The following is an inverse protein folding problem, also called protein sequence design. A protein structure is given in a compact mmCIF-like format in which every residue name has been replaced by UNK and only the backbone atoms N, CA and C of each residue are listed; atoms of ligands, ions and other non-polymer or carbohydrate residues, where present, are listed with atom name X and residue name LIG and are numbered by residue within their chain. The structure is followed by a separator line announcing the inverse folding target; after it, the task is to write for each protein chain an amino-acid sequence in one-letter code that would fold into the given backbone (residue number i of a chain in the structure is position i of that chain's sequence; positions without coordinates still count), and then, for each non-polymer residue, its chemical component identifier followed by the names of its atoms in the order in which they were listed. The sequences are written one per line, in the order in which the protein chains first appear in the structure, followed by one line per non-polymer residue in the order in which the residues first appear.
data_IF_253957087983
#
_entry.id   IF_253957087983
#
_cell.length_a   1.000
_cell.length_b   1.000
_cell.length_c   1.000
_cell.angle_alpha   90.00
_cell.angle_beta   90.00
_cell.angle_gamma   90.00
#
_symmetry.space_group_name_H-M   'P 1'
#
loop_
_entity.id
_entity.type
_entity.pdbx_description
1 polymer ?
#
# COMPACT_ATOMS: atom_id res chain seq x y z
N UNK A 1 -26.49 7.87 -22.68
CA UNK A 1 -25.83 8.02 -21.17
C UNK A 1 -24.67 7.36 -21.30
N UNK A 2 -23.55 8.09 -21.53
CA UNK A 2 -22.53 7.72 -21.70
C UNK A 2 -21.99 7.05 -19.93
N UNK A 3 -21.77 5.47 -20.08
CA UNK A 3 -21.47 4.83 -19.20
C UNK A 3 -19.70 5.36 -18.91
N UNK A 4 -19.76 6.04 -17.68
CA UNK A 4 -18.50 6.67 -17.37
C UNK A 4 -17.79 5.68 -16.93
N UNK A 5 -16.94 5.13 -17.63
CA UNK A 5 -16.00 4.12 -17.76
C UNK A 5 -15.67 3.57 -15.63
N UNK A 6 -15.87 3.15 -15.52
CA UNK A 6 -15.94 2.92 -13.51
C UNK A 6 -14.31 2.51 -13.40
N UNK A 7 -13.13 3.24 -13.00
CA UNK A 7 -11.43 3.42 -13.10
C UNK A 7 -11.94 3.22 -11.53
N UNK A 8 -11.03 2.07 -11.38
CA UNK A 8 -10.21 1.03 -10.10
C UNK A 8 -8.76 2.34 -9.80
N UNK A 9 -9.17 2.82 -8.50
CA UNK A 9 -8.01 3.69 -8.08
C UNK A 9 -7.17 2.91 -6.84
N UNK A 10 -6.17 3.34 -6.57
CA UNK A 10 -5.29 3.04 -5.22
C UNK A 10 -4.88 3.98 -4.33
N UNK A 11 -4.85 3.73 -2.96
CA UNK A 11 -4.29 4.30 -1.54
C UNK A 11 -3.19 4.12 -1.15
N UNK A 12 -2.37 4.71 -1.28
CA UNK A 12 -0.83 4.60 -0.26
C UNK A 12 -1.21 4.68 1.04
N UNK A 13 -1.24 3.42 1.78
CA UNK A 13 -1.29 3.14 3.37
C UNK A 13 0.17 3.55 4.11
N UNK A 14 0.40 5.07 3.66
CA UNK A 14 1.69 5.15 3.84
C UNK A 14 1.32 7.27 4.20
N UNK A 15 0.94 7.46 3.22
CA UNK A 15 0.78 8.75 2.95
C UNK A 15 -0.59 9.24 2.31
N UNK A 16 -1.74 8.37 2.27
CA UNK A 16 -2.94 8.28 1.92
C UNK A 16 -3.40 9.22 0.88
N UNK A 17 -2.31 9.09 -0.35
CA UNK A 17 -2.38 10.16 -1.34
C UNK A 17 -3.10 8.81 -2.10
N UNK A 18 -4.14 8.83 -3.26
CA UNK A 18 -4.82 8.37 -4.04
C UNK A 18 -4.06 8.27 -5.54
N UNK A 19 -4.10 7.16 -6.44
CA UNK A 19 -3.58 7.00 -7.46
C UNK A 19 -3.74 6.22 -8.29
N UNK A 20 -3.52 6.30 -9.82
CA UNK A 20 -4.38 5.36 -10.48
C UNK A 20 -3.07 4.40 -11.09
N UNK A 21 -2.28 4.43 -11.29
CA UNK A 21 -1.25 3.43 -10.73
C UNK A 21 -0.09 3.63 -9.59
N UNK A 22 0.50 2.62 -9.24
CA UNK A 22 1.12 2.12 -7.98
C UNK A 22 2.48 2.49 -8.50
N UNK A 23 2.95 2.20 -9.82
CA UNK A 23 4.37 1.91 -9.92
C UNK A 23 5.73 2.73 -9.90
N UNK A 24 4.81 3.85 -9.43
CA UNK A 24 5.86 5.56 -9.14
C UNK A 24 5.87 5.51 -7.93
N UNK A 25 4.96 5.51 -7.05
CA UNK A 25 4.84 5.83 -5.78
C UNK A 25 6.22 6.21 -4.63
N UNK A 26 6.07 7.16 -4.77
CA UNK A 26 7.73 7.39 -3.74
C UNK A 26 7.77 6.72 -2.40
N UNK A 27 6.40 6.33 -1.81
CA UNK A 27 6.78 5.58 -0.72
C UNK A 27 6.79 3.66 -1.16
N UNK A 28 7.23 3.43 -1.77
CA UNK A 28 7.36 2.17 -2.08
C UNK A 28 8.80 1.99 -2.81
N UNK A 29 9.02 3.30 -3.16
CA UNK A 29 10.80 3.30 -3.20
C UNK A 29 11.32 2.98 -2.93
N UNK A 30 12.70 1.50 -2.95
CA UNK A 30 13.58 0.52 -2.75
C UNK A 30 13.03 -0.30 -1.70
N UNK A 31 11.29 -0.99 -2.14
CA UNK A 31 10.98 -2.10 -1.28
C UNK A 31 10.37 -2.92 -2.83
N UNK A 32 11.15 -4.39 -2.56
CA UNK A 32 11.16 -5.17 -3.64
C UNK A 32 10.11 -5.91 -3.85
N UNK A 33 8.55 -5.60 -3.20
CA UNK A 33 7.03 -5.99 -2.95
C UNK A 33 6.46 -5.30 -2.13
N UNK A 34 5.01 -5.19 -2.69
CA UNK A 34 3.81 -4.49 -2.24
C UNK A 34 2.93 -5.40 -1.67
N UNK A 35 2.04 -5.00 -0.55
CA UNK A 35 1.04 -5.91 -0.60
C UNK A 35 -0.12 -4.79 -0.73
N UNK A 36 -1.60 -5.52 -1.36
CA UNK A 36 -2.60 -4.62 -2.01
C UNK A 36 -3.78 -5.42 -1.26
N UNK A 37 -4.54 -4.53 0.00
CA UNK A 37 -5.49 -5.23 0.48
C UNK A 37 -7.00 -4.79 -0.05
N UNK A 38 -7.61 -5.53 0.15
CA UNK A 38 -8.80 -6.22 -0.47
C UNK A 38 -10.05 -4.32 -0.29
N UNK A 39 -9.34 -3.58 -0.02
CA UNK A 39 -10.03 -1.76 -0.09
C UNK A 39 -8.45 -1.16 -1.22
N UNK A 40 -8.33 -1.88 -1.64
CA UNK A 40 -7.18 -1.13 -2.94
C UNK A 40 -6.42 -0.13 -2.29
N UNK A 41 -5.80 -0.40 -0.75
CA UNK A 41 -4.82 0.30 0.07
C UNK A 41 -3.42 -0.83 -0.68
N UNK A 42 -2.18 -0.18 -0.84
CA UNK A 42 -1.50 -0.54 -1.14
C UNK A 42 0.15 -0.10 0.09
N UNK A 43 0.51 -1.08 0.27
CA UNK A 43 1.54 -0.93 1.60
C UNK A 43 2.99 -1.60 0.77
N UNK A 44 4.24 -0.85 1.15
CA UNK A 44 5.71 -1.64 1.02
C UNK A 44 5.66 -2.90 1.80
N UNK A 45 6.12 -4.11 1.34
CA UNK A 45 6.38 -5.09 2.41
C UNK A 45 7.87 -4.48 2.65
N UNK A 46 8.52 -5.45 3.17
CA UNK A 46 9.99 -5.57 4.45
C UNK A 46 10.45 -7.00 3.84
N UNK A 47 11.64 -6.78 3.60
CA UNK A 47 12.79 -8.03 2.81
C UNK A 47 12.38 -9.35 3.47
N UNK A 48 11.56 -9.55 4.99
CA UNK A 48 10.86 -10.91 5.22
C UNK A 48 9.64 -11.31 5.13
N UNK A 49 9.21 -10.50 3.78
CA UNK A 49 8.36 -11.09 3.03
C UNK A 49 6.48 -11.17 3.52
N UNK A 50 6.52 -10.63 4.34
CA UNK A 50 5.70 -10.73 5.87
C UNK A 50 5.18 -9.46 6.49
N UNK A 51 5.97 -8.68 6.77
CA UNK A 51 6.28 -7.37 7.37
C UNK A 51 5.64 -6.32 6.67
N UNK A 52 4.74 -5.28 6.22
CA UNK A 52 4.21 -3.90 5.67
C UNK A 52 4.42 -2.68 6.75
N UNK A 53 4.80 -1.68 6.10
CA UNK A 53 4.97 -0.49 6.71
C UNK A 53 3.52 0.54 5.97
N UNK A 54 2.69 0.91 6.97
CA UNK A 54 1.64 1.85 6.81
C UNK A 54 1.24 2.70 8.12
N UNK A 55 0.80 3.94 7.77
CA UNK A 55 0.27 4.74 8.30
C UNK A 55 -0.69 4.48 9.42
N UNK A 56 -0.78 4.64 10.28
CA UNK A 56 -1.81 4.26 11.88
C UNK A 56 -2.04 5.34 12.52
N UNK A 57 -3.30 5.74 13.49
CA UNK A 57 -3.55 5.98 14.67
C UNK A 57 -3.17 5.22 15.36
N UNK A 58 -2.21 6.01 16.06
CA UNK A 58 -1.64 5.70 17.87
C UNK A 58 -2.73 6.05 19.03
N UNK A 59 -2.37 6.00 19.94
CA UNK A 59 -2.54 6.64 21.38
C UNK A 59 -2.97 7.80 21.49
N UNK A 60 -3.75 8.81 21.71
CA UNK A 60 -4.04 9.94 22.04
C UNK A 60 -3.95 10.87 20.56
N UNK A 61 -4.65 10.33 19.56
CA UNK A 61 -4.94 11.03 18.27
C UNK A 61 -3.22 11.28 17.74
N UNK A 62 -2.29 10.45 17.94
CA UNK A 62 -1.22 10.53 17.58
C UNK A 62 -1.27 9.82 16.17
N UNK A 63 -0.41 10.14 14.91
CA UNK A 63 -0.30 8.96 13.81
C UNK A 63 1.19 8.90 14.00
N UNK A 64 1.55 7.72 13.30
CA UNK A 64 3.08 6.92 13.38
C UNK A 64 2.91 6.15 12.24
N UNK A 65 3.96 6.07 11.72
CA UNK A 65 4.95 4.33 10.95
C UNK A 65 4.71 3.78 11.91
N UNK A 66 4.02 2.36 11.48
CA UNK A 66 4.45 1.29 11.99
C UNK A 66 4.63 0.16 11.35
N UNK A 67 4.98 -0.82 11.92
CA UNK A 67 5.24 -2.50 11.00
C UNK A 67 4.05 -3.04 11.40
N UNK A 68 3.28 -3.89 10.88
CA UNK A 68 2.26 -4.58 10.63
C UNK A 68 2.57 -6.15 9.80
N UNK A 69 2.09 -7.04 10.95
CA UNK A 69 2.29 -8.62 10.59
C UNK A 69 1.21 -8.88 9.10
N UNK A 70 1.51 -8.91 8.53
CA UNK A 70 0.52 -9.77 7.90
C UNK A 70 0.16 -11.03 8.14
N UNK A 71 -1.50 -11.71 8.40
CA UNK A 71 -1.61 -12.69 8.47
C UNK A 71 -1.22 -13.75 6.95
N UNK A 72 -1.43 -13.07 6.19
CA UNK A 72 -1.38 -14.52 4.62
C UNK A 72 -0.51 -13.47 3.77
N UNK A 73 0.03 -14.48 2.69
CA UNK A 73 0.90 -13.56 1.45
C UNK A 73 -0.19 -13.12 0.43
N UNK A 74 -1.23 -13.89 0.65
CA UNK A 74 -2.24 -14.02 -1.02
C UNK A 74 -1.94 -12.51 -1.60
N UNK A 75 -1.84 -11.62 -1.29
CA UNK A 75 -1.82 -10.33 -2.06
C UNK A 75 -0.37 -9.65 -2.04
N UNK A 76 0.84 -10.04 -2.05
CA UNK A 76 1.98 -9.60 -2.14
C UNK A 76 2.42 -10.36 -3.54
N UNK A 77 2.75 -8.67 -4.04
CA UNK A 77 3.20 -8.54 -5.66
C UNK A 77 4.44 -8.29 -5.75
N UNK A 78 4.87 -8.43 -6.94
CA UNK A 78 6.33 -7.87 -7.01
C UNK A 78 6.45 -6.19 -7.30
N UNK A 79 7.17 -5.57 -6.70
CA UNK A 79 7.57 -3.89 -7.27
C UNK A 79 8.15 -3.65 -8.29
N UNK A 80 7.49 -3.19 -9.03
CA UNK A 80 7.97 -3.21 -10.88
C UNK A 80 8.09 -1.96 -10.65
N UNK A 81 8.42 -1.04 -9.75
CA UNK A 81 9.05 0.65 -9.55
C UNK A 81 10.62 0.00 -9.96
N UNK A 82 11.06 -1.03 -9.93
CA UNK A 82 12.61 -1.53 -9.64
C UNK A 82 13.48 -1.61 -11.06
#
# INVERSE_FOLDING_TARGET
MDLDEIKVVYTCGLCEVIVDEIIDHPCIEGYGHIYIDNNHYFYPVLDDGKTIIRRSQLDDHMEGVVEDELETNENICPNKSQ
#
